data_IF_355785392864
#
_entry.id   IF_355785392864
#
_cell.length_a   1.000
_cell.length_b   1.000
_cell.length_c   1.000
_cell.angle_alpha   90.00
_cell.angle_beta   90.00
_cell.angle_gamma   90.00
#
_symmetry.space_group_name_H-M   'P 1'
#
loop_
_entity.id
_entity.type
_entity.pdbx_description
1 polymer ?
#
# COMPACT_ATOMS: atom_id res chain seq x y z
N UNK A 1 -9.13 21.59 16.80
CA UNK A 1 -9.37 20.57 15.93
C UNK A 1 -8.35 20.81 14.52
N UNK A 2 -7.99 19.80 14.14
CA UNK A 2 -7.00 19.46 13.42
C UNK A 2 -6.95 20.60 11.85
N UNK A 3 -5.90 21.47 11.42
CA UNK A 3 -5.88 22.30 10.07
C UNK A 3 -6.76 21.13 8.69
N UNK A 4 -6.33 19.68 8.64
CA UNK A 4 -6.56 18.79 7.82
C UNK A 4 -7.71 18.22 7.15
N UNK A 5 -7.82 18.32 6.03
CA UNK A 5 -9.42 18.08 5.30
C UNK A 5 -9.91 16.48 5.61
N UNK A 6 -10.84 16.50 5.82
CA UNK A 6 -11.30 14.89 6.23
C UNK A 6 -12.81 14.62 5.40
N UNK A 7 -12.85 13.14 4.93
CA UNK A 7 -14.13 12.72 4.37
C UNK A 7 -15.09 13.03 5.01
N UNK A 8 -14.97 13.04 6.36
CA UNK A 8 -16.05 13.65 7.77
C UNK A 8 -16.17 14.61 7.35
N UNK A 9 -15.55 15.45 7.37
CA UNK A 9 -15.62 17.16 7.41
C UNK A 9 -16.02 17.67 5.96
N UNK A 10 -16.34 17.16 4.95
CA UNK A 10 -16.57 17.14 3.90
C UNK A 10 -18.03 16.70 3.68
N UNK A 11 -18.11 15.41 4.12
CA UNK A 11 -19.54 15.13 4.29
C UNK A 11 -20.63 15.80 5.16
N UNK A 12 -19.82 15.94 5.90
CA UNK A 12 -20.98 16.90 7.40
C UNK A 12 -21.23 18.30 6.80
N UNK A 13 -20.25 18.55 6.12
CA UNK A 13 -20.56 19.84 5.48
C UNK A 13 -21.76 20.19 4.17
N UNK A 14 -21.68 19.11 3.63
CA UNK A 14 -22.32 18.84 2.44
C UNK A 14 -23.72 18.26 3.31
N UNK A 15 -24.04 17.68 4.03
CA UNK A 15 -25.29 17.62 5.27
C UNK A 15 -26.03 19.14 5.79
N UNK A 16 -24.80 19.36 6.00
CA UNK A 16 -25.59 20.99 6.33
C UNK A 16 -25.89 22.39 5.39
N UNK A 17 -25.17 21.89 4.02
CA UNK A 17 -25.27 22.98 2.76
C UNK A 17 -26.68 22.84 1.93
N UNK A 18 -27.25 20.97 2.39
CA UNK A 18 -28.52 20.76 1.72
C UNK A 18 -29.61 20.48 2.88
N UNK A 19 -29.64 21.08 4.13
CA UNK A 19 -30.19 21.47 5.03
C UNK A 19 -30.60 19.60 5.52
N UNK A 20 -29.77 18.96 5.30
CA UNK A 20 -29.54 17.38 6.31
C UNK A 20 -29.37 17.48 7.28
N UNK A 21 -28.77 18.87 7.76
CA UNK A 21 -28.44 19.03 9.48
C UNK A 21 -28.49 20.15 9.84
N UNK A 22 -29.29 20.46 11.15
CA UNK A 22 -29.74 21.84 11.49
C UNK A 22 -28.86 23.07 11.43
N UNK A 23 -28.91 24.08 11.40
CA UNK A 23 -28.03 25.05 11.77
C UNK A 23 -27.42 24.93 13.01
N UNK A 24 -28.40 25.24 14.04
CA UNK A 24 -27.79 24.48 15.28
C UNK A 24 -27.07 23.68 15.65
N UNK A 25 -26.61 22.61 14.73
CA UNK A 25 -25.95 21.33 15.28
C UNK A 25 -24.72 21.46 13.91
N UNK A 26 -24.56 22.66 13.08
CA UNK A 26 -23.71 22.87 11.71
C UNK A 26 -21.94 22.85 12.27
N UNK A 27 -21.99 23.26 13.60
CA UNK A 27 -20.97 23.65 14.34
C UNK A 27 -19.82 22.29 14.98
N UNK A 28 -20.74 21.40 15.71
CA UNK A 28 -20.08 20.13 15.45
C UNK A 28 -20.97 18.82 15.58
N UNK A 29 -19.83 17.74 14.58
CA UNK A 29 -20.77 16.69 14.20
C UNK A 29 -21.44 15.57 15.85
N UNK A 30 -20.73 15.91 16.76
CA UNK A 30 -20.92 15.54 17.81
C UNK A 30 -22.78 15.71 18.14
N UNK A 31 -23.01 16.81 17.73
CA UNK A 31 -24.48 17.13 18.38
C UNK A 31 -25.65 16.15 17.09
N UNK A 32 -24.97 16.07 16.15
CA UNK A 32 -26.05 15.35 15.25
C UNK A 32 -25.31 13.77 15.22
N UNK A 33 -24.76 13.27 16.57
CA UNK A 33 -24.63 11.48 16.25
C UNK A 33 -23.68 11.16 15.29
N UNK A 34 -22.99 11.67 15.04
CA UNK A 34 -22.01 11.03 13.66
C UNK A 34 -20.96 10.14 14.27
N UNK A 35 -21.52 8.66 13.78
CA UNK A 35 -20.28 7.60 13.73
C UNK A 35 -19.72 6.99 12.46
N UNK A 36 -19.54 6.14 12.58
CA UNK A 36 -18.46 5.45 11.45
C UNK A 36 -18.36 4.05 11.55
N UNK A 37 -18.23 2.98 10.57
CA UNK A 37 -18.46 1.72 10.45
C UNK A 37 -16.68 0.98 10.61
N UNK A 38 -15.76 2.03 9.87
CA UNK A 38 -14.85 2.28 9.88
C UNK A 38 -14.01 3.50 10.16
N UNK A 39 -12.87 3.77 10.38
CA UNK A 39 -11.99 4.71 10.92
C UNK A 39 -10.88 4.25 9.54
N UNK A 40 -10.85 4.95 8.61
CA UNK A 40 -8.81 4.90 7.22
C UNK A 40 -8.67 5.60 7.71
N UNK A 41 -6.93 5.22 7.80
CA UNK A 41 -6.15 6.20 7.60
C UNK A 41 -5.76 6.97 6.49
N UNK A 42 -4.93 7.84 7.10
CA UNK A 42 -5.02 8.74 5.79
C UNK A 42 -4.05 7.99 4.14
N UNK A 43 -4.81 8.59 3.08
CA UNK A 43 -4.30 7.75 1.78
C UNK A 43 -5.20 7.19 1.65
N UNK A 44 -5.60 6.25 2.79
CA UNK A 44 -6.85 4.43 2.32
C UNK A 44 -8.04 5.10 2.03
N UNK A 45 -8.65 4.41 0.28
CA UNK A 45 -9.57 4.65 0.09
C UNK A 45 -10.83 3.70 0.64
N UNK A 46 -12.12 3.50 0.55
CA UNK A 46 -12.98 3.26 0.61
C UNK A 46 -14.23 2.81 -0.57
N UNK A 47 -14.28 1.77 -1.00
CA UNK A 47 -15.45 1.35 -1.96
C UNK A 47 -16.84 1.24 -1.30
N UNK A 48 -16.99 1.43 0.30
CA UNK A 48 -18.08 1.23 0.90
C UNK A 48 -17.94 1.59 2.12
N UNK A 49 -18.05 2.71 3.26
CA UNK A 49 -18.40 2.86 4.38
C UNK A 49 -19.90 3.42 4.78
N UNK A 50 -20.10 2.84 6.00
CA UNK A 50 -20.97 3.14 6.36
C UNK A 50 -21.16 4.44 8.08
N UNK A 51 -22.26 5.10 7.63
CA UNK A 51 -22.03 6.38 8.61
C UNK A 51 -23.38 6.51 9.43
N UNK A 52 -23.34 6.37 10.31
CA UNK A 52 -24.97 6.73 11.01
C UNK A 52 -24.74 8.50 11.83
N UNK A 53 -26.00 8.94 11.75
CA UNK A 53 -26.16 10.58 11.91
C UNK A 53 -27.95 10.55 11.97
N UNK A 54 -27.82 11.58 12.76
CA UNK A 54 -29.39 12.08 12.69
C UNK A 54 -29.42 13.30 11.81
N UNK A 55 -30.36 12.68 10.64
CA UNK A 55 -30.33 13.56 9.64
C UNK A 55 -32.11 14.09 9.23
N UNK A 56 -31.93 15.56 8.94
CA UNK A 56 -33.70 15.20 8.12
C UNK A 56 -33.62 15.24 6.97
N UNK A 57 -34.51 14.09 6.69
CA UNK A 57 -34.45 13.15 5.91
C UNK A 57 -35.95 13.78 4.99
N UNK A 58 -36.53 14.60 5.26
CA UNK A 58 -38.19 14.98 4.66
C UNK A 58 -38.00 16.01 3.64
N UNK A 59 -36.47 16.56 3.15
CA UNK A 59 -36.21 17.51 2.30
C UNK A 59 -36.43 16.06 0.73
N UNK A 60 -36.98 16.94 -0.29
CA UNK A 60 -36.96 16.21 -1.50
C UNK A 60 -35.86 16.10 -2.40
N UNK A 61 -35.08 15.04 -2.78
CA UNK A 61 -33.73 15.25 -3.55
C UNK A 61 -32.98 15.10 -2.74
N UNK A 62 -33.09 14.83 -1.39
CA UNK A 62 -31.84 14.97 -0.62
C UNK A 62 -30.61 14.26 -0.91
N UNK A 63 -30.76 12.98 -1.52
CA UNK A 63 -29.65 12.00 -1.61
C UNK A 63 -28.50 12.42 -3.18
N UNK A 64 -29.37 13.43 -4.68
CA UNK A 64 -28.64 13.96 -5.02
C UNK A 64 -28.10 15.07 -5.02
N UNK A 65 -28.85 15.90 -4.07
CA UNK A 65 -28.25 17.10 -3.68
C UNK A 65 -27.20 17.28 -2.40
N UNK A 66 -26.79 16.15 -1.86
CA UNK A 66 -25.60 15.53 -1.45
C UNK A 66 -24.23 15.76 -1.62
N UNK A 67 -24.75 15.00 -3.04
CA UNK A 67 -23.54 14.23 -4.16
C UNK A 67 -23.27 15.42 -4.79
N UNK A 68 -23.88 16.31 -5.44
CA UNK A 68 -23.66 17.84 -5.71
C UNK A 68 -23.26 18.69 -4.83
N UNK A 69 -23.01 18.67 -3.88
CA UNK A 69 -22.44 19.18 -2.80
C UNK A 69 -21.16 18.24 -2.61
N UNK A 70 -20.72 16.93 -3.23
CA UNK A 70 -19.54 17.04 -2.87
C UNK A 70 -18.17 16.55 -3.48
N UNK A 71 -17.47 16.80 -3.75
CA UNK A 71 -16.15 16.34 -4.54
C UNK A 71 -16.58 15.08 -5.47
N UNK A 72 -16.04 15.55 -6.52
CA UNK A 72 -16.40 13.80 -7.42
C UNK A 72 -15.80 12.89 -6.44
N UNK A 73 -14.55 12.86 -5.78
CA UNK A 73 -14.21 11.51 -5.02
C UNK A 73 -15.12 11.48 -3.88
N UNK A 74 -15.86 11.98 -3.63
CA UNK A 74 -17.12 11.46 -2.27
C UNK A 74 -18.33 11.45 -2.94
N UNK A 75 -18.77 10.08 -2.51
CA UNK A 75 -20.33 9.65 -3.33
C UNK A 75 -20.95 9.11 -1.92
N UNK A 76 -22.44 9.50 -1.61
CA UNK A 76 -23.40 8.80 -1.04
C UNK A 76 -24.04 7.80 -1.81
N UNK A 77 -24.18 6.53 -1.71
CA UNK A 77 -24.92 5.56 -2.50
C UNK A 77 -26.42 5.41 -2.30
N UNK A 78 -26.56 5.83 -0.93
CA UNK A 78 -27.75 5.56 -0.07
C UNK A 78 -28.47 6.27 1.17
N UNK A 79 -29.47 6.35 1.54
CA UNK A 79 -29.95 6.84 2.94
C UNK A 79 -30.95 5.72 3.37
N UNK A 80 -30.16 4.94 4.87
CA UNK A 80 -31.88 4.22 4.90
C UNK A 80 -31.78 4.92 6.28
N UNK A 81 -33.25 4.90 7.24
CA UNK A 81 -33.73 5.07 8.51
C UNK A 81 -33.79 3.82 9.02
N UNK A 82 -32.30 4.09 10.44
CA UNK A 82 -32.58 2.63 10.92
C UNK A 82 -33.06 2.90 12.44
N UNK A 83 -32.82 1.96 13.80
CA UNK A 83 -32.87 2.26 14.56
C UNK A 83 -32.36 3.40 15.24
N UNK A 84 -32.59 4.05 16.82
CA UNK A 84 -31.73 5.04 17.65
C UNK A 84 -30.90 4.56 18.43
N UNK A 85 -30.79 3.61 18.18
CA UNK A 85 -29.55 2.79 19.17
C UNK A 85 -28.60 1.94 18.10
N UNK A 86 -28.88 1.99 16.56
CA UNK A 86 -28.24 2.11 15.48
C UNK A 86 -26.28 2.61 15.92
N UNK A 87 -25.60 1.71 15.91
CA UNK A 87 -23.96 1.78 15.96
C UNK A 87 -23.34 1.13 14.86
N UNK A 88 -22.71 1.86 13.74
CA UNK A 88 -22.22 1.22 12.34
C UNK A 88 -21.10 0.48 13.56
N UNK A 89 -20.40 1.01 14.34
CA UNK A 89 -18.88 0.40 14.89
C UNK A 89 -19.37 -0.97 15.30
N UNK A 90 -20.61 -1.01 16.11
CA UNK A 90 -20.90 -2.33 17.12
C UNK A 90 -21.66 -3.16 16.38
N UNK A 91 -22.33 -2.70 15.05
CA UNK A 91 -23.32 -3.41 14.69
C UNK A 91 -22.39 -3.95 13.41
N UNK A 92 -21.47 -3.34 12.83
CA UNK A 92 -20.53 -4.48 12.38
C UNK A 92 -20.03 -5.80 12.53
N UNK A 93 -20.31 -6.77 11.74
CA UNK A 93 -20.00 -8.06 12.44
C UNK A 93 -18.24 -8.49 11.43
N UNK A 94 -18.39 -7.94 10.52
CA UNK A 94 -16.66 -8.33 9.25
C UNK A 94 -16.85 -6.89 8.29
N UNK A 95 -15.36 -6.47 8.20
CA UNK A 95 -15.14 -5.44 7.46
C UNK A 95 -13.99 -6.25 6.57
N UNK A 96 -14.16 -6.38 5.10
CA UNK A 96 -13.05 -6.58 3.56
C UNK A 96 -12.74 -5.28 3.43
N UNK A 97 -11.20 -5.47 3.10
CA UNK A 97 -10.34 -4.87 2.43
C UNK A 97 -9.84 -5.63 1.36
N UNK A 98 -9.75 -4.75 0.06
CA UNK A 98 -8.72 -5.39 -0.94
C UNK A 98 -7.79 -4.22 -1.11
N UNK A 99 -6.49 -4.50 -0.93
CA UNK A 99 -5.63 -4.23 -1.61
C UNK A 99 -5.07 -4.25 -2.72
N UNK A 100 -4.59 -3.10 -3.11
CA UNK A 100 -4.18 -3.26 -5.01
C UNK A 100 -2.66 -2.81 -4.74
N UNK A 101 -1.79 -4.08 -5.52
CA UNK A 101 -0.46 -3.63 -5.13
C UNK A 101 0.01 -4.09 -6.37
N UNK A 102 1.13 -3.11 -6.97
CA UNK A 102 1.68 -3.55 -8.12
C UNK A 102 2.54 -5.13 -8.49
N UNK A 103 2.51 -5.75 -8.72
CA UNK A 103 3.01 -7.36 -9.00
C UNK A 103 4.64 -7.26 -8.02
N UNK A 104 5.31 -6.09 -9.07
CA UNK A 104 6.81 -6.11 -8.47
C UNK A 104 6.72 -6.06 -7.02
N UNK A 105 6.18 -6.00 -6.18
CA UNK A 105 6.36 -5.87 -4.79
C UNK A 105 6.69 -7.41 -4.51
N UNK A 106 6.22 -8.50 -5.50
CA UNK A 106 5.87 -10.07 -5.04
C UNK A 106 7.70 -10.35 -5.18
N UNK A 107 8.22 -9.64 -6.25
CA UNK A 107 9.67 -10.33 -6.50
C UNK A 107 10.40 -10.72 -5.17
N UNK A 108 11.10 -11.57 -5.33
CA UNK A 108 11.80 -11.97 -4.30
C UNK A 108 13.48 -10.92 -4.03
N UNK A 109 13.62 -10.57 -2.56
CA UNK A 109 14.90 -9.55 -2.53
C UNK A 109 16.28 -10.19 -2.94
N UNK A 110 16.79 -9.01 -3.44
CA UNK A 110 18.27 -9.51 -4.05
C UNK A 110 18.99 -10.10 -3.46
N UNK A 111 19.48 -10.96 -3.39
CA UNK A 111 20.18 -12.44 -2.82
C UNK A 111 21.27 -12.29 -1.67
N UNK A 112 22.35 -10.82 -1.93
CA UNK A 112 22.93 -10.23 -1.56
C UNK A 112 22.26 -9.20 -0.37
N UNK A 113 20.93 -9.43 -0.15
CA UNK A 113 20.91 -8.24 0.76
C UNK A 113 20.67 -8.67 2.14
N UNK A 114 20.15 -7.95 2.79
CA UNK A 114 20.01 -8.50 4.42
C UNK A 114 18.78 -8.90 4.31
N UNK A 115 17.98 -8.38 4.03
CA UNK A 115 16.62 -9.11 3.38
C UNK A 115 16.43 -10.62 3.87
N UNK A 116 17.15 -10.96 2.27
CA UNK A 116 17.56 -11.67 1.99
C UNK A 116 18.10 -12.88 2.79
N UNK A 117 19.12 -11.99 3.19
CA UNK A 117 20.04 -13.25 3.98
C UNK A 117 18.72 -13.44 5.61
N UNK A 118 18.31 -12.71 5.82
CA UNK A 118 17.14 -13.03 6.96
C UNK A 118 16.14 -14.16 6.60
N UNK A 119 15.59 -13.97 5.10
CA UNK A 119 14.66 -14.66 5.01
C UNK A 119 15.46 -16.14 4.75
N UNK A 120 16.53 -16.26 4.35
CA UNK A 120 17.40 -17.47 4.41
C UNK A 120 17.14 -18.18 5.14
N UNK A 121 18.65 -17.24 6.44
CA UNK A 121 18.22 -17.99 7.67
C UNK A 121 17.28 -18.46 8.79
N UNK A 122 15.94 -17.42 8.42
CA UNK A 122 14.30 -17.78 9.40
C UNK A 122 14.13 -19.33 8.43
N UNK A 123 14.40 -19.55 7.31
CA UNK A 123 13.62 -20.64 6.62
C UNK A 123 15.05 -22.04 6.91
N UNK A 124 16.08 -21.93 7.05
CA UNK A 124 16.68 -22.37 7.69
C UNK A 124 16.60 -23.54 9.22
N UNK A 125 16.33 -22.38 10.07
CA UNK A 125 15.56 -22.38 11.11
C UNK A 125 14.56 -23.16 11.84
N UNK A 126 13.36 -22.94 10.48
CA UNK A 126 11.82 -23.84 10.69
C UNK A 126 12.32 -25.43 10.07
N UNK A 127 13.03 -25.10 9.03
CA UNK A 127 13.07 -26.28 8.28
C UNK A 127 14.25 -27.54 8.96
N UNK A 128 14.52 -26.82 10.19
CA UNK A 128 15.51 -27.74 11.00
C UNK A 128 14.32 -28.30 12.57
N UNK A 129 12.93 -28.61 12.36
CA UNK A 129 11.55 -28.65 12.86
C UNK A 129 10.86 -29.10 12.29
N UNK A 130 11.03 -31.24 12.76
CA UNK A 130 10.32 -32.01 11.92
C UNK A 130 9.31 -31.60 11.72
N UNK A 131 8.05 -30.76 12.33
CA UNK A 131 6.39 -30.54 12.75
C UNK A 131 6.20 -29.78 12.60
N UNK A 132 6.42 -28.19 11.79
CA UNK A 132 5.84 -27.05 11.81
C UNK A 132 4.60 -27.55 11.00
N UNK A 133 3.18 -27.33 11.41
CA UNK A 133 2.54 -27.21 10.53
C UNK A 133 1.86 -25.90 9.87
N UNK A 134 2.93 -24.98 10.83
CA UNK A 134 2.82 -23.86 9.41
C UNK A 134 3.60 -23.90 8.22
N UNK A 135 4.64 -24.86 7.74
CA UNK A 135 4.84 -24.98 6.54
C UNK A 135 4.41 -26.14 5.73
N UNK A 136 3.58 -25.96 5.31
CA UNK A 136 2.25 -26.76 4.07
C UNK A 136 2.55 -25.86 2.92
N UNK A 137 3.43 -24.89 2.91
CA UNK A 137 4.21 -25.43 1.31
C UNK A 137 4.17 -23.26 0.24
N UNK A 138 3.19 -23.21 0.40
CA UNK A 138 3.00 -21.91 -0.60
C UNK A 138 3.71 -20.52 -0.91
N UNK A 139 3.61 -19.89 1.23
CA UNK A 139 4.60 -19.13 1.27
C UNK A 139 5.79 -18.40 1.16
N UNK A 140 6.69 -19.70 0.82
CA UNK A 140 7.96 -20.14 0.70
C UNK A 140 7.89 -20.33 -0.37
N UNK A 141 7.50 -20.84 -1.40
CA UNK A 141 7.49 -20.90 -2.98
C UNK A 141 7.51 -19.60 -3.63
N UNK A 142 7.36 -18.37 -2.91
CA UNK A 142 7.17 -17.17 -3.42
C UNK A 142 8.17 -16.73 -3.15
N UNK A 143 9.62 -17.16 -2.46
CA UNK A 143 10.81 -16.31 -2.95
C UNK A 143 11.83 -17.63 -3.28
N UNK A 144 11.28 -18.55 -3.99
CA UNK A 144 12.58 -19.93 -4.16
C UNK A 144 12.06 -20.28 -5.95
N UNK A 145 10.72 -19.94 -6.46
CA UNK A 145 10.24 -21.13 -7.68
C UNK A 145 10.90 -20.33 -8.59
N UNK A 146 11.07 -18.90 -8.52
CA UNK A 146 11.27 -17.85 -9.73
C UNK A 146 12.58 -16.97 -9.30
N UNK A 147 13.21 -17.41 -8.61
CA UNK A 147 14.37 -16.68 -7.99
C UNK A 147 15.52 -16.57 -9.40
N UNK A 148 15.83 -17.98 -9.73
CA UNK A 148 16.83 -17.72 -10.73
C UNK A 148 16.14 -17.56 -12.00
N UNK A 149 14.79 -17.52 -12.61
CA UNK A 149 14.66 -16.30 -13.81
C UNK A 149 14.61 -14.56 -13.53
N UNK A 150 14.42 -14.62 -12.40
CA UNK A 150 14.27 -13.07 -12.10
C UNK A 150 15.43 -12.55 -12.03
N UNK A 151 16.55 -13.27 -11.28
CA UNK A 151 17.80 -12.97 -10.69
C UNK A 151 18.70 -13.88 -11.50
N UNK A 152 18.81 -13.90 -12.98
CA UNK A 152 19.56 -15.21 -13.37
C UNK A 152 20.96 -14.66 -13.67
N UNK A 153 21.75 -15.85 -14.20
CA UNK A 153 23.26 -15.33 -13.84
C UNK A 153 23.26 -14.44 -14.67
N UNK A 154 22.78 -14.76 -15.67
CA UNK A 154 23.20 -13.67 -16.93
C UNK A 154 22.55 -12.13 -16.35
N UNK A 155 21.54 -11.81 -15.88
CA UNK A 155 20.96 -10.72 -15.19
C UNK A 155 21.79 -10.44 -13.88
N UNK A 156 22.50 -11.24 -13.03
CA UNK A 156 23.42 -10.81 -12.14
C UNK A 156 24.96 -10.31 -13.11
N UNK A 157 25.28 -10.45 -13.90
CA UNK A 157 26.58 -10.28 -14.70
C UNK A 157 25.85 -9.71 -15.34
N UNK A 158 25.51 -8.89 -15.62
CA UNK A 158 25.09 -7.78 -16.89
C UNK A 158 24.88 -6.72 -15.53
N UNK A 159 24.05 -6.78 -14.25
CA UNK A 159 24.57 -6.21 -12.85
C UNK A 159 25.75 -6.10 -12.63
N UNK A 160 26.76 -6.81 -12.16
CA UNK A 160 27.65 -6.97 -12.09
C UNK A 160 28.86 -6.56 -13.07
N UNK A 161 28.41 -6.94 -14.42
CA UNK A 161 29.14 -6.06 -16.00
C UNK A 161 29.03 -5.18 -15.52
N UNK A 162 27.82 -3.74 -15.50
CA UNK A 162 27.47 -3.09 -15.35
C UNK A 162 28.19 -1.83 -14.18
N UNK A 163 27.87 -2.60 -13.26
CA UNK A 163 29.12 -1.88 -11.83
C UNK A 163 30.29 -1.72 -12.15
N UNK A 164 31.03 -2.81 -12.43
CA UNK A 164 32.67 -3.04 -12.81
C UNK A 164 32.81 -2.38 -14.21
N UNK A 165 32.11 -1.78 -14.84
CA UNK A 165 32.14 -1.31 -16.36
C UNK A 165 32.03 0.29 -15.91
N UNK A 166 30.98 0.51 -14.84
CA UNK A 166 31.30 1.98 -14.33
C UNK A 166 32.53 2.41 -13.43
N UNK A 167 33.01 1.02 -12.63
CA UNK A 167 34.20 1.29 -11.89
C UNK A 167 35.06 1.82 -13.08
N UNK A 168 35.39 1.04 -14.21
CA UNK A 168 36.71 1.11 -15.58
C UNK A 168 36.72 2.38 -16.30
N UNK A 169 34.77 2.94 -16.36
CA UNK A 169 35.33 4.12 -16.86
C UNK A 169 35.22 5.50 -16.23
N UNK A 170 35.49 5.64 -14.78
CA UNK A 170 36.07 6.79 -13.97
C UNK A 170 37.31 6.50 -13.55
N UNK A 171 38.09 5.37 -14.01
CA UNK A 171 39.60 5.24 -13.51
C UNK A 171 40.37 6.10 -14.48
N UNK A 172 40.04 6.38 -15.68
CA UNK A 172 39.84 7.07 -17.16
C UNK A 172 40.29 9.12 -16.88
N UNK A 173 39.90 9.39 -15.59
CA UNK A 173 39.78 10.48 -15.79
C UNK A 173 40.38 11.28 -15.05
N UNK A 174 41.07 11.03 -13.79
CA UNK A 174 42.25 11.35 -13.01
C UNK A 174 43.39 11.27 -12.75
N UNK A 175 44.19 11.18 -13.89
CA UNK A 175 45.78 11.96 -13.96
C UNK A 175 45.88 12.75 -13.90
N UNK A 176 45.79 14.13 -12.68
CA UNK A 176 46.22 15.13 -12.50
C UNK A 176 45.76 15.97 -11.27
N UNK A 177 46.04 15.84 -10.00
CA UNK A 177 46.05 16.62 -8.89
C UNK A 177 45.15 16.65 -7.46
N UNK A 178 46.05 16.42 -6.40
CA UNK A 178 45.86 15.51 -5.37
C UNK A 178 44.89 15.51 -3.65
N UNK A 179 43.81 16.76 -4.37
CA UNK A 179 43.08 17.24 -3.55
C UNK A 179 41.37 16.66 -3.68
N UNK A 180 40.76 16.66 -4.38
CA UNK A 180 39.75 16.27 -4.60
C UNK A 180 39.02 14.95 -3.86
N UNK A 181 39.83 14.49 -3.89
CA UNK A 181 38.99 12.15 -3.58
C UNK A 181 37.97 11.97 -2.70
N UNK A 182 38.08 12.97 -1.44
CA UNK A 182 37.03 12.39 -0.97
C UNK A 182 35.14 13.20 -1.74
N UNK A 183 35.42 14.15 -1.81
CA UNK A 183 34.30 15.01 -2.65
C UNK A 183 33.88 14.29 -3.82
N UNK A 184 35.07 13.69 -4.56
CA UNK A 184 34.49 12.74 -5.90
C UNK A 184 34.03 11.65 -5.52
N UNK A 185 34.96 11.14 -4.51
CA UNK A 185 33.91 9.56 -4.23
C UNK A 185 32.95 9.25 -3.57
N UNK A 186 32.35 10.47 -2.85
CA UNK A 186 30.97 10.67 -2.07
C UNK A 186 30.06 10.61 -3.33
N UNK A 187 30.52 11.58 -4.64
CA UNK A 187 29.94 12.10 -5.33
C UNK A 187 29.55 11.00 -6.56
N UNK A 188 30.42 10.02 -6.69
CA UNK A 188 30.93 8.93 -7.37
C UNK A 188 29.54 8.03 -6.99
N UNK A 189 29.47 7.55 -5.47
CA UNK A 189 29.15 6.41 -4.74
C UNK A 189 27.63 6.97 -4.95
N UNK A 190 27.25 8.58 -5.19
CA UNK A 190 26.16 8.58 -5.31
C UNK A 190 25.69 8.57 -6.89
N UNK A 191 26.26 9.00 -7.67
CA UNK A 191 25.77 8.23 -9.35
C UNK A 191 25.82 6.83 -9.84
N UNK A 192 26.58 5.75 -9.12
CA UNK A 192 26.47 4.49 -9.41
C UNK A 192 25.23 4.07 -8.26
N UNK A 193 24.88 4.40 -7.21
CA UNK A 193 23.59 4.29 -6.62
C UNK A 193 22.48 4.56 -7.46
N UNK A 194 22.22 5.94 -7.68
CA UNK A 194 21.57 6.25 -8.72
C UNK A 194 20.65 5.62 -9.93
N UNK A 195 22.38 4.80 -10.97
CA UNK A 195 22.05 4.01 -11.90
C UNK A 195 21.45 3.00 -11.88
N UNK A 196 21.78 1.95 -10.16
CA UNK A 196 21.45 0.95 -10.27
C UNK A 196 19.34 0.90 -9.30
N UNK A 197 19.22 2.24 -9.25
CA UNK A 197 17.87 2.50 -8.98
C UNK A 197 17.39 2.74 -10.10
N UNK A 198 17.60 3.30 -11.17
CA UNK A 198 17.01 3.34 -12.48
C UNK A 198 17.08 1.87 -13.35
N UNK A 199 17.80 1.02 -13.07
CA UNK A 199 17.92 -0.23 -13.30
C UNK A 199 16.69 -0.89 -12.72
N UNK A 200 17.11 -0.72 -11.59
CA UNK A 200 15.52 -1.55 -10.84
C UNK A 200 14.63 -1.05 -10.96
N UNK A 201 14.05 -0.03 -10.97
CA UNK A 201 12.96 0.71 -11.56
C UNK A 201 12.05 0.02 -12.43
N UNK A 202 13.21 -0.15 -13.70
CA UNK A 202 13.12 -0.73 -15.00
C UNK A 202 12.67 -2.03 -14.96
N UNK A 203 13.85 -3.29 -14.28
CA UNK A 203 12.79 -4.18 -13.74
C UNK A 203 11.49 -4.37 -13.03
N UNK A 204 11.41 -3.22 -12.18
CA UNK A 204 10.21 -3.53 -11.70
C UNK A 204 8.75 -3.04 -12.56
N UNK A 205 9.17 -2.29 -13.50
CA UNK A 205 8.60 -1.43 -14.68
C UNK A 205 7.88 -2.73 -15.29
N UNK A 206 8.97 -3.74 -16.25
CA UNK A 206 8.95 -4.42 -17.01
C UNK A 206 8.54 -5.80 -16.52
N UNK A 207 8.34 -6.05 -14.98
CA UNK A 207 7.80 -7.59 -14.36
C UNK A 207 6.67 -7.62 -14.32
N UNK A 208 5.85 -8.70 -15.08
CA UNK A 208 4.75 -9.30 -14.77
C UNK A 208 4.70 -10.72 -14.20
N UNK A 209 4.09 -10.86 -13.80
CA UNK A 209 3.57 -12.12 -12.54
C UNK A 209 3.19 -13.30 -13.45
N UNK A 210 3.68 -14.52 -13.27
CA UNK A 210 3.18 -15.31 -13.46
C UNK A 210 1.93 -16.26 -13.35
N UNK A 211 1.08 -16.47 -14.01
CA UNK A 211 -0.04 -16.92 -13.27
C UNK A 211 0.35 -18.22 -12.19
N UNK A 212 1.50 -18.91 -12.19
CA UNK A 212 1.45 -20.06 -11.36
C UNK A 212 2.34 -19.05 -9.92
N UNK A 213 3.15 -18.08 -9.58
CA UNK A 213 3.39 -17.19 -8.79
C UNK A 213 2.64 -16.65 -7.74
N UNK A 214 1.74 -16.22 -9.07
CA UNK A 214 0.30 -15.19 -8.67
C UNK A 214 -0.69 -16.44 -7.71
N UNK A 215 -0.94 -17.42 -7.99
CA UNK A 215 -1.57 -18.43 -7.05
C UNK A 215 -0.57 -18.70 -5.82
N UNK A 216 0.44 -19.29 -6.00
CA UNK A 216 1.32 -18.99 -4.77
C UNK A 216 1.15 -18.38 -3.95
N UNK A 217 1.00 -16.85 -4.09
CA UNK A 217 0.52 -15.72 -3.24
C UNK A 217 -0.85 -15.87 -3.05
N UNK A 218 -1.87 -15.95 -3.56
CA UNK A 218 -3.16 -16.43 -2.99
C UNK A 218 -3.44 -17.07 -2.15
N UNK A 219 -2.54 -18.14 -2.28
CA UNK A 219 -3.01 -19.18 -1.54
C UNK A 219 -2.05 -18.66 -0.07
N UNK A 220 -0.63 -18.66 -0.11
CA UNK A 220 -0.07 -17.44 1.07
C UNK A 220 -1.21 -16.72 1.90
N UNK A 221 -1.73 -15.76 0.95
CA UNK A 221 -2.96 -14.86 1.43
C UNK A 221 -4.20 -15.07 2.51
N UNK A 222 -4.52 -16.22 1.67
CA UNK A 222 -5.14 -17.56 2.55
C UNK A 222 -5.52 -17.56 3.96
N UNK A 223 -4.54 -17.16 4.61
CA UNK A 223 -4.42 -17.15 5.97
C UNK A 223 -4.82 -16.13 6.86
N UNK A 224 -4.86 -14.87 5.95
CA UNK A 224 -5.60 -13.85 6.43
C UNK A 224 -7.22 -13.41 6.28
N UNK A 225 -7.78 -14.35 5.26
CA UNK A 225 -9.17 -14.88 5.04
C UNK A 225 -9.88 -15.37 6.17
N UNK A 226 -10.82 -14.70 6.68
CA UNK A 226 -11.19 -14.87 7.80
C UNK A 226 -12.15 -16.09 7.96
N UNK A 227 -12.08 -17.02 8.70
CA UNK A 227 -12.76 -18.24 9.16
C UNK A 227 -14.53 -17.92 9.23
#
# INVERSE_FOLDING_TARGET
NDPNRTIEGDLFRAFVDTGGIAEMNADDPKKSSLNRAARTDRGVHAACNVLSLKLIIEQPNLLERINEALPETIRVWGISRTLKSFNPRTFCEARIYEYLVPSYVFIPPYPMTQLAQRITKHREMINCIENSEWINGNEYLLYCKDAKDIWSDERIQHLEKMINESSTSIENVDEKNGETSNISSQFQEHLEKEKIKQIELEIRRTYRISNERLQLIRDAFKIFEGS
#
